data_IF_203174922799
#
_entry.id   IF_203174922799
#
_cell.length_a   1.000
_cell.length_b   1.000
_cell.length_c   1.000
_cell.angle_alpha   90.00
_cell.angle_beta   90.00
_cell.angle_gamma   90.00
#
_symmetry.space_group_name_H-M   'P 1'
#
loop_
_entity.id
_entity.type
_entity.pdbx_description
1 polymer ?
#
# COMPACT_ATOMS: atom_id res chain seq x y z
N UNK A 1 -10.85 -9.85 -19.78
CA UNK A 1 -10.93 -8.71 -20.44
C UNK A 1 -11.93 -7.75 -20.70
N UNK A 2 -13.41 -8.63 -19.56
CA UNK A 2 -14.68 -7.66 -19.50
C UNK A 2 -14.98 -6.58 -18.25
N UNK A 3 -13.94 -6.68 -17.57
CA UNK A 3 -13.71 -5.36 -16.38
C UNK A 3 -13.54 -4.00 -16.76
N UNK A 4 -12.97 -4.06 -17.95
CA UNK A 4 -12.28 -2.40 -17.93
C UNK A 4 -13.53 -1.64 -18.71
N UNK A 5 -14.15 -2.36 -18.93
CA UNK A 5 -15.37 -1.73 -19.98
C UNK A 5 -16.49 -0.74 -19.07
N UNK A 6 -16.87 -1.00 -17.70
CA UNK A 6 -17.19 0.29 -16.90
C UNK A 6 -16.67 1.66 -16.69
N UNK A 7 -16.63 1.95 -17.47
CA UNK A 7 -15.78 3.14 -16.79
C UNK A 7 -16.75 3.75 -15.30
N UNK A 8 -17.89 3.37 -15.32
CA UNK A 8 -19.11 3.95 -13.77
C UNK A 8 -19.76 3.01 -13.62
N UNK A 9 -19.13 2.66 -11.87
CA UNK A 9 -20.00 2.13 -11.41
C UNK A 9 -20.73 2.60 -9.73
N UNK A 10 -22.44 1.56 -10.04
CA UNK A 10 -23.49 2.23 -8.93
C UNK A 10 -22.64 1.23 -7.61
N UNK A 11 -22.31 2.75 -6.63
CA UNK A 11 -22.34 2.16 -5.11
C UNK A 11 -23.32 2.67 -4.53
N UNK A 12 -24.23 2.54 -3.69
CA UNK A 12 -24.93 2.38 -2.65
C UNK A 12 -23.98 1.85 -0.72
N UNK A 13 -24.77 2.68 0.34
CA UNK A 13 -24.19 2.35 1.35
C UNK A 13 -25.88 2.14 2.20
N UNK A 14 -26.86 1.47 1.85
CA UNK A 14 -28.33 1.13 2.12
C UNK A 14 -28.49 1.26 3.63
N UNK A 15 -27.14 0.58 4.36
CA UNK A 15 -27.84 0.31 5.96
C UNK A 15 -27.21 1.62 7.09
N UNK A 16 -26.55 2.40 5.62
CA UNK A 16 -25.97 4.36 6.43
C UNK A 16 -27.26 5.24 5.87
N UNK A 17 -28.15 4.83 5.28
CA UNK A 17 -28.82 5.26 4.71
C UNK A 17 -28.44 6.52 3.16
N UNK A 18 -27.54 5.84 2.55
CA UNK A 18 -26.89 6.34 1.36
C UNK A 18 -27.38 5.31 0.40
N UNK A 19 -28.19 6.27 -0.50
CA UNK A 19 -28.57 5.21 -1.87
C UNK A 19 -27.87 5.38 -2.45
N UNK A 20 -28.06 4.96 -4.24
CA UNK A 20 -27.45 4.49 -4.76
C UNK A 20 -26.96 5.83 -5.82
N UNK A 21 -24.98 6.12 -6.13
CA UNK A 21 -24.83 7.59 -6.66
C UNK A 21 -23.91 6.31 -7.64
N UNK A 22 -23.23 7.26 -8.75
CA UNK A 22 -22.28 6.27 -9.51
C UNK A 22 -20.80 6.99 -9.39
N UNK A 23 -20.17 6.25 -9.24
CA UNK A 23 -18.71 6.14 -9.49
C UNK A 23 -18.25 5.93 -10.61
N UNK A 24 -17.73 7.60 -11.29
CA UNK A 24 -16.65 7.07 -12.42
C UNK A 24 -14.96 7.18 -12.18
N UNK A 25 -14.44 5.97 -12.78
CA UNK A 25 -13.21 5.44 -12.78
C UNK A 25 -12.52 6.06 -13.10
N UNK A 26 -12.63 6.69 -14.10
CA UNK A 26 -11.68 7.69 -15.15
C UNK A 26 -11.85 9.56 -14.75
N UNK A 27 -10.46 10.16 -14.24
CA UNK A 27 -11.08 11.97 -13.70
C UNK A 27 -10.94 12.68 -14.64
N UNK A 28 -10.02 11.77 -16.00
CA UNK A 28 -9.54 13.06 -16.78
C UNK A 28 -9.63 11.92 -18.49
N UNK A 29 -10.78 12.13 -19.52
CA UNK A 29 -10.83 11.31 -20.40
C UNK A 29 -9.85 11.35 -21.16
N UNK A 30 -9.55 10.36 -22.19
CA UNK A 30 -8.58 11.00 -23.08
C UNK A 30 -8.97 11.46 -24.42
N UNK A 31 -10.07 12.44 -24.37
CA UNK A 31 -10.05 13.00 -25.89
C UNK A 31 -10.22 14.29 -24.71
N UNK A 32 -9.95 14.24 -24.04
CA UNK A 32 -9.62 15.80 -23.61
C UNK A 32 -8.12 16.18 -23.29
N UNK A 33 -7.22 14.61 -23.68
CA UNK A 33 -6.04 15.23 -23.64
C UNK A 33 -5.34 14.35 -24.92
N UNK A 34 -5.81 14.91 -25.86
CA UNK A 34 -5.67 13.99 -27.40
C UNK A 34 -3.78 13.86 -27.71
N UNK A 35 -3.74 14.70 -27.09
CA UNK A 35 -1.82 14.60 -27.33
C UNK A 35 -0.72 13.48 -26.65
N UNK A 36 -1.55 13.22 -25.48
CA UNK A 36 -0.96 12.06 -24.61
C UNK A 36 -2.11 10.38 -25.37
N UNK A 37 -2.97 10.86 -26.06
CA UNK A 37 -3.70 9.94 -26.78
C UNK A 37 -2.29 9.56 -27.86
N UNK A 38 -1.48 10.21 -28.49
CA UNK A 38 -0.63 9.83 -29.39
C UNK A 38 0.49 8.95 -28.50
N UNK A 39 0.96 9.31 -27.73
CA UNK A 39 1.85 8.28 -26.44
C UNK A 39 1.44 7.41 -26.20
N UNK A 40 0.67 6.87 -25.56
CA UNK A 40 -0.08 5.94 -24.64
C UNK A 40 -0.66 4.92 -25.68
N UNK A 41 -1.67 5.47 -27.04
CA UNK A 41 -2.02 4.54 -28.12
C UNK A 41 -3.46 4.29 -27.80
N UNK A 42 -4.53 4.69 -29.23
CA UNK A 42 -5.18 5.14 -29.36
C UNK A 42 -6.41 4.09 -27.94
N UNK A 43 -6.52 3.00 -27.95
CA UNK A 43 -6.80 2.73 -26.37
C UNK A 43 -6.79 3.01 -25.22
N UNK A 44 -5.68 4.11 -25.32
CA UNK A 44 -5.82 4.47 -23.49
C UNK A 44 -6.77 5.11 -23.33
N UNK A 45 -7.75 4.90 -22.39
CA UNK A 45 -8.71 5.55 -21.41
C UNK A 45 -8.89 6.78 -21.31
N UNK A 46 -7.75 7.28 -20.51
CA UNK A 46 -7.32 8.75 -19.81
C UNK A 46 -6.76 7.94 -18.81
N UNK A 47 -6.54 9.27 -17.44
CA UNK A 47 -6.54 9.48 -16.36
C UNK A 47 -7.26 8.69 -15.59
N UNK A 48 -6.84 7.70 -14.82
CA UNK A 48 -8.07 7.22 -13.62
C UNK A 48 -7.91 7.40 -12.48
N UNK A 49 -8.97 8.08 -11.37
CA UNK A 49 -8.58 8.19 -10.51
C UNK A 49 -8.08 7.42 -9.72
N UNK A 50 -8.03 6.00 -9.61
CA UNK A 50 -7.35 5.52 -8.92
C UNK A 50 -5.64 5.49 -9.25
N UNK A 51 -4.56 5.88 -10.05
CA UNK A 51 -3.48 6.79 -10.47
C UNK A 51 -3.67 7.89 -9.65
N UNK A 52 -4.39 8.82 -9.41
CA UNK A 52 -4.61 10.10 -8.94
C UNK A 52 -4.39 9.91 -7.75
N UNK A 53 -5.50 8.94 -6.75
CA UNK A 53 -5.10 8.56 -6.14
C UNK A 53 -4.00 8.46 -5.24
N UNK A 54 -3.50 7.63 -6.22
CA UNK A 54 -1.59 6.75 -5.47
C UNK A 54 -1.10 7.58 -5.46
N UNK A 55 -0.84 8.61 -6.91
CA UNK A 55 0.38 9.82 -6.78
C UNK A 55 -0.18 11.07 -5.60
N UNK A 56 -1.73 11.46 -5.17
CA UNK A 56 -1.45 11.62 -4.09
C UNK A 56 -1.37 11.33 -2.75
N UNK A 57 -1.54 9.70 -2.39
CA UNK A 57 -1.11 9.29 -1.46
C UNK A 57 0.99 9.16 -1.52
N UNK A 58 1.35 9.32 -2.81
CA UNK A 58 2.70 9.11 -2.69
C UNK A 58 3.54 10.40 -2.04
N UNK A 59 2.69 11.91 -2.46
CA UNK A 59 3.38 13.14 -2.40
C UNK A 59 2.90 13.31 -1.20
N UNK A 60 2.28 12.96 0.16
CA UNK A 60 1.79 12.83 1.33
C UNK A 60 2.64 12.35 2.04
N UNK A 61 2.97 11.23 1.62
CA UNK A 61 3.96 9.95 2.23
C UNK A 61 5.50 11.29 1.93
N UNK A 62 5.89 11.32 1.09
CA UNK A 62 6.65 11.98 1.10
C UNK A 62 7.11 13.30 1.80
N UNK A 63 6.00 14.13 1.62
CA UNK A 63 6.21 15.42 2.52
C UNK A 63 6.29 15.12 4.24
N UNK A 64 5.19 13.59 4.49
CA UNK A 64 5.46 13.35 6.15
C UNK A 64 7.14 12.63 6.05
N UNK A 65 7.26 12.21 5.08
CA UNK A 65 8.84 11.75 5.26
C UNK A 65 9.71 12.51 5.79
N UNK A 66 9.88 13.42 4.80
CA UNK A 66 10.70 14.61 4.86
C UNK A 66 10.69 15.30 6.46
N UNK A 67 9.08 15.32 6.61
CA UNK A 67 8.71 15.92 8.01
C UNK A 67 9.43 14.92 9.15
N UNK A 68 9.69 13.84 8.75
CA UNK A 68 10.30 12.52 10.00
C UNK A 68 11.55 12.68 9.80
N UNK A 69 12.61 13.32 8.39
CA UNK A 69 14.31 12.66 8.08
C UNK A 69 14.44 14.26 9.05
N UNK A 70 14.04 15.35 9.30
CA UNK A 70 14.45 16.45 10.34
C UNK A 70 14.49 15.78 11.53
N UNK A 71 13.53 15.04 12.11
CA UNK A 71 13.84 14.84 13.87
C UNK A 71 14.80 13.56 13.57
N UNK A 72 15.00 12.78 12.73
CA UNK A 72 16.44 11.92 12.92
C UNK A 72 17.91 12.87 11.95
N UNK A 73 17.67 13.84 11.77
CA UNK A 73 18.68 14.40 11.73
C UNK A 73 19.10 14.35 10.08
N UNK A 74 18.27 14.08 9.27
CA UNK A 74 18.49 13.73 7.94
C UNK A 74 18.34 14.71 6.88
N UNK A 75 18.62 15.26 5.96
CA UNK A 75 18.12 16.32 4.91
C UNK A 75 17.22 15.62 4.39
N UNK A 76 16.49 16.99 4.12
CA UNK A 76 15.22 16.73 3.24
C UNK A 76 15.38 16.32 1.82
N UNK A 77 16.36 16.56 1.50
CA UNK A 77 16.97 16.54 -0.25
C UNK A 77 17.55 15.19 0.15
N UNK A 78 18.17 14.88 0.80
CA UNK A 78 18.45 13.05 0.75
C UNK A 78 17.61 11.97 1.06
N UNK A 79 16.54 12.20 1.68
CA UNK A 79 15.48 11.72 1.65
C UNK A 79 14.32 11.72 0.49
N UNK A 80 13.83 12.67 -0.29
CA UNK A 80 13.51 13.04 -1.61
C UNK A 80 14.20 11.95 -2.68
N UNK A 81 15.90 12.12 -2.58
CA UNK A 81 16.75 11.30 -3.16
C UNK A 81 16.14 9.57 -2.81
N UNK A 82 16.21 9.51 -1.82
CA UNK A 82 15.99 8.24 -1.43
C UNK A 82 14.37 7.42 -1.83
N UNK A 83 13.34 8.44 -2.15
CA UNK A 83 11.85 8.27 -2.25
C UNK A 83 12.01 7.96 -4.08
N UNK A 84 12.19 9.20 -4.63
CA UNK A 84 12.71 9.09 -5.89
C UNK A 84 13.30 7.97 -6.54
N UNK A 85 14.38 7.80 -6.00
CA UNK A 85 15.06 6.36 -6.54
C UNK A 85 14.27 4.91 -5.95
N UNK A 86 13.31 4.86 -4.63
CA UNK A 86 12.87 3.98 -4.74
C UNK A 86 11.45 3.28 -5.17
N UNK A 87 10.57 4.43 -5.82
CA UNK A 87 9.80 4.81 -6.39
C UNK A 87 10.17 4.49 -7.76
N UNK A 88 10.86 4.89 -8.55
CA UNK A 88 11.51 4.08 -10.39
C UNK A 88 11.79 2.87 -9.42
N UNK A 89 12.70 2.49 -9.07
CA UNK A 89 13.45 0.82 -8.74
C UNK A 89 11.79 -0.30 -8.56
N UNK A 90 11.02 -0.02 -7.34
CA UNK A 90 9.81 -0.22 -7.10
C UNK A 90 8.87 -0.80 -8.14
N UNK A 91 8.76 0.39 -9.14
CA UNK A 91 7.63 0.23 -10.87
C UNK A 91 8.60 -0.51 -11.76
N UNK A 92 10.14 -0.53 -11.73
CA UNK A 92 10.81 -1.24 -12.65
C UNK A 92 10.64 -3.03 -12.00
N UNK A 93 10.98 -3.03 -10.96
CA UNK A 93 10.82 -4.30 -10.12
C UNK A 93 9.46 -4.70 -10.04
N UNK A 94 8.59 -4.44 -10.11
CA UNK A 94 6.96 -4.92 -10.18
C UNK A 94 6.92 -5.35 -11.95
N UNK A 95 7.60 -4.68 -12.77
CA UNK A 95 7.35 -4.75 -13.85
C UNK A 95 8.27 -5.97 -14.56
N UNK A 96 9.43 -6.04 -13.79
CA UNK A 96 10.31 -7.14 -13.88
C UNK A 96 9.57 -8.23 -13.42
N UNK A 97 9.19 -8.27 -12.43
CA UNK A 97 8.88 -9.34 -12.02
C UNK A 97 7.26 -9.95 -12.70
N UNK A 98 6.74 -8.96 -12.65
CA UNK A 98 5.52 -9.55 -13.48
C UNK A 98 5.60 -10.22 -14.70
N UNK A 99 6.69 -9.75 -15.90
CA UNK A 99 6.90 -9.93 -17.06
C UNK A 99 7.97 -11.51 -17.09
N UNK A 100 8.76 -11.48 -16.10
CA UNK A 100 9.08 -12.90 -15.71
C UNK A 100 7.99 -14.07 -15.13
N UNK A 101 7.23 -13.37 -14.68
CA UNK A 101 6.51 -14.92 -14.06
C UNK A 101 5.21 -14.99 -14.85
N UNK A 102 4.64 -13.88 -15.59
CA UNK A 102 3.36 -14.25 -16.22
C UNK A 102 3.75 -14.61 -17.75
N UNK A 103 4.25 -14.06 -18.67
CA UNK A 103 4.89 -13.90 -20.01
C UNK A 103 4.04 -13.42 -20.79
N UNK A 104 4.17 -14.19 -22.03
CA UNK A 104 3.01 -13.50 -22.90
C UNK A 104 3.24 -12.24 -23.73
N UNK A 105 4.30 -11.87 -23.86
CA UNK A 105 4.95 -10.44 -24.57
C UNK A 105 4.99 -10.76 -25.93
N UNK A 106 4.55 -10.13 -27.26
CA UNK A 106 4.91 -10.30 -28.37
C UNK A 106 6.22 -9.27 -28.92
N UNK A 107 6.33 -8.42 -27.99
CA UNK A 107 7.37 -6.96 -28.33
C UNK A 107 7.33 -6.21 -27.12
N UNK A 108 8.96 -5.94 -27.93
CA UNK A 108 9.95 -4.83 -26.82
C UNK A 108 9.14 -4.11 -26.03
N UNK A 109 8.08 -3.37 -26.74
CA UNK A 109 6.98 -2.28 -26.24
C UNK A 109 6.03 -2.81 -25.44
N UNK A 110 5.70 -3.92 -25.75
CA UNK A 110 4.67 -4.82 -24.23
C UNK A 110 5.70 -5.13 -23.09
N UNK A 111 6.87 -5.38 -23.02
CA UNK A 111 7.55 -5.42 -21.83
C UNK A 111 7.77 -4.13 -21.30
N UNK A 112 7.97 -3.09 -21.38
CA UNK A 112 7.86 -1.94 -20.83
C UNK A 112 6.58 -1.19 -20.89
N UNK A 113 5.29 -1.77 -20.98
CA UNK A 113 4.14 -0.61 -21.65
C UNK A 113 3.56 -0.66 -19.71
N UNK A 114 3.61 0.16 -18.86
CA UNK A 114 3.68 0.02 -17.76
C UNK A 114 2.12 0.33 -17.42
N UNK A 115 1.72 1.61 -18.05
CA UNK A 115 0.72 1.81 -18.60
C UNK A 115 -0.63 1.26 -18.92
N UNK A 116 -0.45 -0.38 -19.51
CA UNK A 116 -1.26 -0.96 -20.10
C UNK A 116 -1.46 -2.25 -18.65
N UNK A 117 -1.10 -2.10 -17.73
CA UNK A 117 -1.33 -2.52 -16.08
C UNK A 117 -0.08 -3.90 -16.43
N UNK A 118 -0.23 -4.70 -15.31
CA UNK A 118 0.97 -5.65 -15.76
C UNK A 118 1.93 -5.60 -14.59
N UNK A 119 1.60 -5.15 -12.84
CA UNK A 119 2.62 -5.21 -12.43
C UNK A 119 2.20 -5.82 -11.00
N UNK A 120 3.59 -6.43 -10.46
CA UNK A 120 3.92 -6.95 -9.20
C UNK A 120 4.02 -6.53 -8.28
N UNK A 121 2.88 -7.12 -6.87
CA UNK A 121 3.60 -6.49 -5.73
C UNK A 121 4.80 -6.46 -5.23
N UNK A 122 5.05 -7.65 -5.34
CA UNK A 122 6.05 -8.33 -4.46
C UNK A 122 7.48 -8.09 -5.58
N UNK A 123 7.54 -7.64 -6.55
CA UNK A 123 8.57 -7.15 -7.63
C UNK A 123 8.78 -5.64 -6.94
N UNK A 124 7.79 -5.19 -6.84
CA UNK A 124 7.38 -3.65 -5.94
C UNK A 124 8.38 -3.31 -4.75
N UNK A 125 7.88 -4.63 -3.65
CA UNK A 125 8.55 -4.38 -2.16
C UNK A 125 10.52 -5.01 -2.43
N UNK A 126 10.93 -6.13 -3.96
CA UNK A 126 12.07 -6.29 -3.62
C UNK A 126 12.57 -5.19 -4.43
N UNK A 127 12.23 -4.07 -5.20
CA UNK A 127 12.64 -3.29 -5.90
C UNK A 127 13.16 -2.17 -4.78
N UNK A 128 11.93 -1.88 -4.37
CA UNK A 128 12.05 -0.87 -2.88
C UNK A 128 13.39 -1.29 -1.92
N UNK A 129 12.99 -2.53 -1.46
CA UNK A 129 14.10 -3.24 0.02
C UNK A 129 15.77 -2.64 -1.14
N UNK A 130 15.96 -3.30 -2.49
CA UNK A 130 17.30 -2.99 -3.23
C UNK A 130 17.73 -1.91 -3.02
N UNK A 131 16.80 -0.68 -3.77
CA UNK A 131 17.17 0.77 -3.69
C UNK A 131 17.04 1.41 -1.92
N UNK A 132 16.58 0.90 -1.05
CA UNK A 132 16.75 1.06 0.61
C UNK A 132 18.10 0.62 0.70
N UNK A 133 18.59 -0.61 0.11
CA UNK A 133 19.63 -0.89 0.53
C UNK A 133 21.01 0.08 0.05
N UNK A 134 20.94 0.18 -1.22
CA UNK A 134 21.48 1.27 -2.13
C UNK A 134 21.77 2.37 -1.14
N UNK A 135 20.85 3.27 -1.19
CA UNK A 135 20.71 4.49 -1.26
C UNK A 135 21.12 4.97 0.21
N UNK A 136 20.63 3.98 1.08
CA UNK A 136 21.72 3.43 2.81
C UNK A 136 23.06 3.95 2.70
N UNK A 137 23.55 3.20 2.09
CA UNK A 137 25.43 3.55 1.75
C UNK A 137 25.53 4.82 0.38
N UNK A 138 24.92 4.97 -0.04
CA UNK A 138 25.19 6.11 -0.97
C UNK A 138 25.00 7.28 0.04
N UNK A 139 23.68 7.47 0.86
CA UNK A 139 23.76 9.06 1.65
C UNK A 139 24.24 8.57 2.87
N UNK A 140 24.94 7.83 3.27
CA UNK A 140 25.47 7.06 4.65
C UNK A 140 24.98 7.14 5.95
N UNK A 141 23.50 7.01 5.62
CA UNK A 141 22.58 6.86 6.46
C UNK A 141 21.90 5.30 7.20
N UNK A 142 22.04 4.97 8.30
CA UNK A 142 21.55 3.20 8.28
C UNK A 142 20.24 3.05 8.12
N UNK A 143 20.80 1.67 7.23
CA UNK A 143 18.88 1.73 6.61
C UNK A 143 18.00 1.29 7.66
N UNK A 144 17.90 0.87 8.70
CA UNK A 144 17.34 0.96 9.42
C UNK A 144 16.31 2.30 9.84
N UNK A 145 16.95 3.12 10.31
CA UNK A 145 16.52 4.82 10.16
C UNK A 145 16.05 5.11 9.08
N UNK A 146 16.34 4.92 7.85
CA UNK A 146 15.50 5.06 6.57
C UNK A 146 14.25 4.23 6.54
N UNK A 147 14.28 2.99 7.55
CA UNK A 147 13.17 2.48 7.25
C UNK A 147 12.05 2.69 8.26
N UNK A 148 12.62 3.17 9.69
CA UNK A 148 11.61 3.52 10.51
C UNK A 148 10.95 5.26 9.66
N UNK A 149 11.72 6.04 8.96
CA UNK A 149 10.90 7.06 8.38
C UNK A 149 10.12 6.43 7.28
N UNK A 150 10.33 5.20 6.74
CA UNK A 150 9.34 4.42 5.17
C UNK A 150 8.41 3.82 5.55
N UNK A 151 8.42 3.34 6.85
CA UNK A 151 7.35 2.56 7.27
C UNK A 151 6.43 3.67 8.13
N UNK A 152 6.50 4.85 8.67
CA UNK A 152 5.57 5.40 8.79
C UNK A 152 5.14 6.46 7.72
N UNK A 153 5.72 6.65 6.68
CA UNK A 153 5.03 7.07 5.99
C UNK A 153 4.47 6.10 4.69
N UNK A 154 4.40 4.76 4.26
CA UNK A 154 4.29 4.14 3.74
C UNK A 154 2.62 3.71 4.16
N UNK A 155 2.25 3.34 5.73
CA UNK A 155 0.98 3.11 6.41
C UNK A 155 0.07 4.33 5.91
N UNK A 156 0.50 5.91 5.93
CA UNK A 156 -0.55 6.93 5.10
C UNK A 156 -0.32 6.88 3.83
N UNK A 157 0.47 6.60 3.20
CA UNK A 157 -0.01 5.79 1.60
C UNK A 157 -0.64 4.93 1.83
N UNK A 158 -0.85 4.04 1.69
CA UNK A 158 -1.48 2.78 2.17
C UNK A 158 -2.87 3.11 2.38
N UNK A 159 -2.83 3.65 3.61
CA UNK A 159 -4.63 4.34 3.86
C UNK A 159 -5.11 4.89 2.61
N UNK A 160 -4.29 6.23 2.49
CA UNK A 160 -5.02 6.84 1.25
C UNK A 160 -5.39 5.96 0.16
N UNK A 161 -4.39 5.14 -0.26
CA UNK A 161 -4.52 3.64 -1.46
C UNK A 161 -5.33 3.03 -1.95
N UNK A 162 -6.22 2.61 -0.44
CA UNK A 162 -7.37 1.82 -0.66
C UNK A 162 -8.77 2.64 -0.76
N UNK A 163 -8.63 3.84 -0.82
CA UNK A 163 -9.59 4.89 -1.82
C UNK A 163 -9.83 4.42 -3.17
N UNK A 164 -8.34 4.28 -3.58
CA UNK A 164 -8.63 3.88 -5.23
C UNK A 164 -9.62 2.22 -5.45
N UNK A 165 -8.68 1.65 -4.20
CA UNK A 165 -10.06 0.08 -4.67
C UNK A 165 -11.49 0.35 -4.76
N UNK A 166 -11.94 1.56 -3.64
CA UNK A 166 -13.09 1.77 -3.61
C UNK A 166 -13.56 2.14 -5.28
N UNK A 167 -13.04 3.24 -5.93
CA UNK A 167 -13.52 3.92 -7.06
C UNK A 167 -13.27 2.89 -7.82
N UNK A 168 -12.65 1.98 -8.25
CA UNK A 168 -12.61 1.07 -9.12
C UNK A 168 -13.64 -0.44 -9.00
N UNK A 169 -14.15 -0.31 -7.49
CA UNK A 169 -15.16 -1.43 -6.86
C UNK A 169 -14.50 -2.96 -7.31
N UNK A 170 -13.44 -2.64 -6.20
CA UNK A 170 -11.90 -4.23 -6.60
C UNK A 170 -12.31 -4.86 -4.96
N UNK A 171 -11.41 -5.64 -4.87
CA UNK A 171 -11.05 -6.07 -3.67
C UNK A 171 -11.84 -6.15 -2.19
N UNK A 172 -13.12 -6.00 -2.75
CA UNK A 172 -13.95 -6.16 -1.64
C UNK A 172 -14.10 -7.32 -1.17
N UNK A 173 -15.22 -7.60 -0.26
CA UNK A 173 -14.73 -8.91 0.65
C UNK A 173 -16.13 -9.58 0.41
N UNK A 174 -16.50 -10.60 1.14
CA UNK A 174 -17.64 -11.71 0.93
C UNK A 174 -18.96 -10.80 1.27
N UNK A 175 -20.22 -11.49 0.53
CA UNK A 175 -21.60 -10.82 0.51
C UNK A 175 -21.71 -10.89 2.06
N UNK A 176 -22.05 -9.71 2.87
CA UNK A 176 -22.77 -9.60 4.33
C UNK A 176 -24.06 -8.74 4.16
N UNK A 177 -24.63 -9.04 5.04
CA UNK A 177 -25.70 -8.31 5.99
C UNK A 177 -25.62 -7.16 6.83
N UNK A 178 -24.62 -6.89 7.52
CA UNK A 178 -24.11 -5.99 8.13
C UNK A 178 -24.90 -4.56 7.90
N UNK A 179 -24.92 -3.62 9.07
CA UNK A 179 -25.48 -2.16 8.62
C UNK A 179 -24.52 -1.62 7.63
N UNK A 180 -23.30 -1.60 8.11
CA UNK A 180 -22.40 -0.93 6.89
C UNK A 180 -21.83 -1.31 5.66
N UNK A 181 -23.06 -2.44 4.68
CA UNK A 181 -22.42 -3.20 3.65
C UNK A 181 -21.97 -2.00 2.55
N UNK A 182 -21.44 -2.64 1.89
CA UNK A 182 -21.40 -1.79 0.68
C UNK A 182 -21.98 -2.75 -0.87
N UNK A 183 -22.65 -2.01 -1.23
CA UNK A 183 -23.66 -2.29 -2.39
C UNK A 183 -22.96 -1.97 -3.37
N UNK A 184 -22.61 -2.75 -4.39
CA UNK A 184 -22.14 -3.07 -5.88
C UNK A 184 -23.18 -3.17 -7.09
N UNK A 185 -23.15 -2.03 -7.69
CA UNK A 185 -24.40 -2.61 -8.86
C UNK A 185 -25.42 -1.72 -8.20
N UNK A 186 -26.79 -1.89 -9.29
CA UNK A 186 -27.92 -0.92 -9.53
C UNK A 186 -28.85 -1.92 -9.22
N UNK A 187 -30.36 -1.62 -8.29
CA UNK A 187 -31.53 -2.31 -8.41
C UNK A 187 -31.03 -3.95 -8.01
N UNK A 188 -31.85 -4.86 -8.93
CA UNK A 188 -32.38 -6.48 -8.23
C UNK A 188 -30.79 -7.13 -8.46
N UNK A 189 -29.85 -6.43 -9.49
CA UNK A 189 -28.67 -6.58 -9.75
C UNK A 189 -27.46 -6.75 -8.64
N UNK A 190 -27.42 -5.58 -7.89
CA UNK A 190 -26.83 -5.03 -6.40
C UNK A 190 -26.35 -6.37 -5.96
N UNK A 191 -24.82 -6.19 -5.49
CA UNK A 191 -24.50 -7.42 -4.21
C UNK A 191 -24.12 -6.59 -2.89
N UNK A 192 -24.18 -6.69 -2.15
CA UNK A 192 -23.81 -6.51 -1.15
C UNK A 192 -22.70 -6.70 -0.38
N UNK A 193 -22.06 -6.73 0.01
CA UNK A 193 -20.26 -6.86 0.19
C UNK A 193 -19.79 -6.10 1.65
N UNK A 194 -18.40 -6.75 2.07
CA UNK A 194 -17.75 -5.97 3.03
C UNK A 194 -16.51 -5.32 2.85
N UNK A 195 -17.17 -3.91 2.77
CA UNK A 195 -16.23 -2.56 2.37
C UNK A 195 -14.61 -3.00 2.78
N UNK A 196 -13.90 -3.71 2.61
CA UNK A 196 -12.45 -4.49 3.00
C UNK A 196 -11.44 -2.70 2.85
N UNK A 197 -11.77 -2.29 1.70
CA UNK A 197 -10.91 -1.33 1.35
C UNK A 197 -11.17 -0.15 2.79
N UNK A 198 -12.17 0.42 3.27
CA UNK A 198 -12.54 1.07 4.57
C UNK A 198 -11.92 0.12 5.49
N UNK A 199 -12.01 -0.66 5.84
CA UNK A 199 -11.41 -1.51 6.96
C UNK A 199 -10.11 -1.08 7.04
N UNK A 200 -8.96 -1.69 5.91
CA UNK A 200 -7.60 -1.32 5.48
C UNK A 200 -7.55 -0.02 5.72
N UNK A 201 -8.52 0.99 5.31
CA UNK A 201 -8.01 2.49 5.71
C UNK A 201 -7.93 2.79 6.78
N UNK A 202 -9.00 2.59 7.53
CA UNK A 202 -9.45 3.23 8.83
C UNK A 202 -8.16 2.05 9.61
N UNK A 203 -8.00 1.13 9.54
CA UNK A 203 -6.60 0.36 10.61
C UNK A 203 -5.33 1.11 9.93
N UNK A 204 -5.00 1.21 8.94
CA UNK A 204 -3.65 1.82 8.67
C UNK A 204 -3.53 3.51 9.25
N UNK A 205 -5.47 4.27 9.21
CA UNK A 205 -4.86 5.20 10.06
C UNK A 205 -4.49 5.21 11.76
N UNK A 206 -5.38 4.40 12.13
CA UNK A 206 -5.18 4.16 13.49
C UNK A 206 -3.38 3.65 13.55
N UNK A 207 -2.99 3.10 13.03
CA UNK A 207 -1.56 2.65 13.10
C UNK A 207 -0.64 3.70 12.53
N UNK A 208 -1.01 4.52 11.93
CA UNK A 208 -0.36 5.57 11.71
C UNK A 208 -0.24 6.96 12.69
N UNK A 209 -1.49 6.75 13.46
CA UNK A 209 -1.74 7.80 14.24
C UNK A 209 -0.74 7.18 15.65
N UNK A 210 -0.78 5.87 15.83
CA UNK A 210 0.41 5.30 16.55
C UNK A 210 1.64 5.14 16.35
N UNK A 211 2.28 5.42 15.09
CA UNK A 211 3.71 5.04 15.06
C UNK A 211 3.65 6.75 14.77
N UNK A 212 3.27 7.96 14.47
CA UNK A 212 3.22 9.24 14.73
C UNK A 212 3.33 9.87 16.09
N UNK A 213 2.52 9.04 17.11
CA UNK A 213 2.37 9.56 18.68
C UNK A 213 4.09 9.04 19.14
N UNK A 214 3.91 7.88 18.41
CA UNK A 214 5.08 7.09 19.01
C UNK A 214 6.55 7.59 18.58
N UNK A 215 6.83 8.33 17.37
CA UNK A 215 8.01 8.90 16.94
C UNK A 215 9.04 9.25 17.71
N UNK A 216 8.47 10.53 18.31
CA UNK A 216 9.74 10.76 19.15
C UNK A 216 10.49 10.65 20.36
N UNK A 217 9.63 9.31 20.46
CA UNK A 217 9.69 8.25 21.71
C UNK A 217 10.51 7.40 21.85
N UNK A 218 10.81 7.24 20.06
CA UNK A 218 11.82 6.07 19.91
C UNK A 218 12.79 5.76 20.46
N UNK A 219 13.34 4.28 20.87
CA UNK A 219 14.63 4.00 21.69
C UNK A 219 15.52 3.65 20.62
N UNK A 220 15.50 2.94 19.58
CA UNK A 220 16.01 2.28 18.36
C UNK A 220 16.09 2.86 17.16
N UNK A 221 17.23 2.71 16.43
CA UNK A 221 16.86 2.46 14.79
C UNK A 221 16.11 1.07 14.30
N UNK A 222 14.69 1.35 14.01
CA UNK A 222 14.28 0.11 13.29
C UNK A 222 13.06 0.36 14.02
N UNK A 223 12.76 0.60 15.30
CA UNK A 223 11.85 0.32 16.37
C UNK A 223 10.21 0.61 15.66
N UNK A 224 9.61 2.47 14.96
CA UNK A 224 8.89 2.73 14.39
C UNK A 224 8.71 1.26 12.78
N UNK A 225 9.52 0.92 12.19
CA UNK A 225 9.52 -0.30 11.11
C UNK A 225 8.92 -1.83 11.52
N UNK A 226 9.86 -1.91 13.07
CA UNK A 226 9.06 -3.15 13.39
C UNK A 226 7.73 -3.24 14.08
N UNK A 227 7.54 -1.88 14.74
CA UNK A 227 5.83 -1.32 14.84
C UNK A 227 5.21 -1.62 13.76
N UNK A 228 5.29 -0.67 12.51
CA UNK A 228 4.76 -0.97 10.83
C UNK A 228 4.26 -2.19 10.81
N UNK A 229 5.49 -3.33 10.48
CA UNK A 229 5.06 -4.57 10.17
C UNK A 229 4.26 -5.02 11.38
N UNK A 230 4.68 -5.37 12.51
CA UNK A 230 3.66 -6.02 13.38
C UNK A 230 2.05 -5.82 13.52
N UNK A 231 1.53 -4.35 13.17
CA UNK A 231 0.41 -3.38 13.10
C UNK A 231 -0.34 -4.09 11.41
N UNK A 232 0.50 -3.63 10.41
CA UNK A 232 -0.01 -4.33 9.38
C UNK A 232 -0.07 -5.58 9.15
N UNK A 233 0.38 -6.51 9.52
CA UNK A 233 0.47 -7.86 9.39
C UNK A 233 -0.70 -8.42 10.74
N UNK A 234 -0.60 -7.81 11.60
CA UNK A 234 -2.01 -8.19 12.28
C UNK A 234 -3.11 -7.60 11.64
N UNK A 235 -3.54 -6.51 11.49
CA UNK A 235 -4.62 -6.13 10.86
C UNK A 235 -4.65 -7.31 9.06
N UNK A 236 -3.26 -7.05 8.17
CA UNK A 236 -3.93 -8.07 6.80
C UNK A 236 -4.03 -9.18 7.79
N UNK A 237 -3.59 -10.21 8.58
CA UNK A 237 -3.99 -11.63 8.71
C UNK A 237 -5.57 -11.71 9.10
N UNK A 238 -6.40 -10.45 9.84
CA UNK A 238 -7.64 -10.40 9.78
C UNK A 238 -8.52 -10.32 8.70
N UNK A 239 -7.92 -8.96 7.80
CA UNK A 239 -8.94 -8.17 7.21
C UNK A 239 -8.62 -8.96 5.38
N UNK A 240 -7.84 -10.04 5.26
CA UNK A 240 -7.68 -11.07 4.18
C UNK A 240 -8.33 -11.65 4.21
N UNK A 241 -9.09 -12.31 5.66
CA UNK A 241 -10.14 -13.92 6.08
C UNK A 241 -11.16 -13.15 5.10
N UNK A 242 -11.36 -11.91 5.22
CA UNK A 242 -12.67 -11.43 4.48
C UNK A 242 -12.99 -11.09 3.25
N UNK A 243 -11.82 -11.41 2.24
CA UNK A 243 -11.29 -10.74 0.91
C UNK A 243 -12.28 -12.36 0.12
N UNK A 244 -12.69 -11.59 -0.71
CA UNK A 244 -12.48 -12.87 -2.26
C UNK A 244 -11.90 -13.28 -3.24
N UNK A 245 -10.27 -11.90 -3.32
CA UNK A 245 -9.72 -12.30 -3.81
C UNK A 245 -8.27 -12.87 -3.96
N UNK A 246 -8.38 -13.12 -2.80
CA UNK A 246 -7.01 -14.09 -1.90
C UNK A 246 -6.57 -15.07 -2.99
N UNK A 247 -4.64 -14.38 -2.87
CA UNK A 247 -4.00 -15.84 -3.34
C UNK A 247 -4.18 -16.77 -2.16
N UNK A 248 -4.45 -18.30 -2.88
CA UNK A 248 -4.44 -19.12 -2.56
C UNK A 248 -2.75 -20.11 -1.74
N UNK A 249 -2.29 -20.51 -0.53
CA UNK A 249 -1.08 -21.25 -1.09
C UNK A 249 -1.61 -22.51 -0.86
N UNK A 250 -2.54 -22.71 0.21
CA UNK A 250 -3.33 -23.90 -0.01
C UNK A 250 -4.72 -23.86 0.16
N UNK A 251 -5.33 -24.19 -1.43
CA UNK A 251 -6.69 -23.94 -1.70
C UNK A 251 -7.55 -24.10 -0.76
N UNK A 252 -8.62 -22.91 -0.16
CA UNK A 252 -9.61 -23.05 0.87
C UNK A 252 -8.71 -23.37 2.33
N UNK A 253 -7.64 -23.43 2.31
CA UNK A 253 -7.27 -23.19 3.76
C UNK A 253 -5.88 -22.38 4.32
N UNK A 254 -5.50 -22.13 3.46
CA UNK A 254 -4.19 -20.71 4.16
C UNK A 254 -3.97 -19.98 2.44
N UNK A 255 -4.40 -18.69 3.33
CA UNK A 255 -4.29 -17.71 1.90
C UNK A 255 -2.47 -16.88 2.23
N UNK A 256 -1.80 -16.74 1.41
CA UNK A 256 -0.62 -16.25 1.06
C UNK A 256 -0.08 -14.86 2.20
N UNK A 257 -1.08 -13.79 1.71
CA UNK A 257 -1.24 -12.81 2.77
C UNK A 257 -1.40 -12.98 4.17
N UNK A 258 -2.55 -13.61 4.26
CA UNK A 258 -3.00 -13.91 5.58
C UNK A 258 -1.70 -14.88 6.76
N UNK A 259 -1.12 -15.74 5.93
CA UNK A 259 0.38 -16.07 6.21
C UNK A 259 1.16 -14.93 6.84
N UNK A 260 1.69 -14.58 5.47
CA UNK A 260 3.01 -13.79 5.31
C UNK A 260 2.37 -12.67 6.68
N UNK A 261 1.42 -12.35 6.82
CA UNK A 261 0.85 -11.30 7.56
C UNK A 261 1.41 -11.77 9.13
N UNK A 262 0.36 -12.91 9.55
CA UNK A 262 0.85 -13.50 11.07
C UNK A 262 2.24 -13.74 11.53
N UNK A 263 3.15 -14.36 9.94
CA UNK A 263 4.02 -14.61 10.44
C UNK A 263 5.05 -12.82 10.67
N UNK A 264 4.73 -12.11 9.94
CA UNK A 264 5.32 -10.80 10.02
C UNK A 264 5.02 -10.32 11.59
N UNK A 265 3.46 -10.42 12.02
CA UNK A 265 3.21 -9.96 13.15
C UNK A 265 3.94 -10.97 14.95
N UNK A 266 4.15 -12.23 14.47
CA UNK A 266 5.00 -12.88 15.70
C UNK A 266 5.99 -12.60 15.32
N UNK A 267 7.08 -12.38 14.46
CA UNK A 267 8.58 -12.01 14.17
C UNK A 267 8.80 -10.76 15.13
N UNK A 268 8.11 -9.49 14.02
CA UNK A 268 8.06 -8.53 14.85
C UNK A 268 7.32 -7.86 16.68
N UNK A 269 6.83 -8.44 16.73
CA UNK A 269 6.02 -8.29 17.91
C UNK A 269 7.48 -8.91 18.91
N UNK A 270 7.72 -10.18 18.77
CA UNK A 270 8.98 -11.03 19.49
C UNK A 270 10.47 -9.71 19.66
N UNK A 271 10.57 -9.42 18.47
CA UNK A 271 11.82 -8.46 17.86
C UNK A 271 11.76 -7.17 18.96
N UNK A 272 10.43 -6.37 19.13
CA UNK A 272 10.09 -5.22 19.66
C UNK A 272 9.96 -5.54 21.13
N UNK A 273 9.72 -7.08 21.84
CA UNK A 273 9.69 -7.20 23.28
C UNK A 273 11.14 -7.58 23.92
N UNK A 274 11.77 -8.24 23.28
CA UNK A 274 13.33 -8.53 23.07
C UNK A 274 14.26 -7.28 23.32
N UNK A 275 14.31 -6.31 22.14
CA UNK A 275 14.57 -4.96 22.47
C UNK A 275 14.30 -4.06 23.57
N UNK A 276 12.74 -3.97 23.82
CA UNK A 276 12.67 -3.58 25.22
C UNK A 276 13.20 -3.99 26.64
N UNK A 277 13.21 -5.14 26.43
CA UNK A 277 14.15 -5.86 27.97
C UNK A 277 15.30 -5.69 27.82
N UNK A 278 16.06 -5.47 26.52
CA UNK A 278 17.03 -4.94 26.27
C UNK A 278 17.36 -3.76 26.80
N UNK A 279 16.91 -2.96 26.89
CA UNK A 279 17.17 -1.73 27.08
C UNK A 279 16.60 -1.28 28.44
N UNK A 280 15.58 -1.85 29.10
CA UNK A 280 15.07 -1.81 30.58
C UNK A 280 16.71 -2.39 31.05
N UNK A 281 17.43 -3.67 30.58
CA UNK A 281 18.55 -4.35 31.86
C UNK A 281 19.70 -3.17 31.62
N UNK A 282 19.98 -2.72 30.23
CA UNK A 282 20.93 -1.73 29.87
C UNK A 282 20.74 -0.47 30.86
N UNK A 283 19.29 0.63 31.09
CA UNK A 283 19.61 1.43 31.87
C UNK A 283 19.30 1.11 33.22
N UNK A 284 19.20 -0.20 34.02
CA UNK A 284 19.32 -0.96 35.12
C UNK A 284 20.73 -0.98 35.35
N UNK A 285 21.43 -1.56 34.37
CA UNK A 285 22.75 -1.52 35.07
C UNK A 285 23.59 -0.35 34.84
N UNK A 286 23.26 0.76 34.18
CA UNK A 286 23.94 1.98 33.77
C UNK A 286 23.42 2.96 35.28
N UNK A 287 22.90 2.91 36.25
CA UNK A 287 22.61 3.34 37.38
C UNK A 287 23.20 2.64 38.67
N UNK A 288 24.14 1.46 38.06
CA UNK A 288 24.35 0.40 39.22
C UNK A 288 25.86 0.96 39.56
N UNK A 289 26.20 2.08 38.52
CA UNK A 289 27.89 2.38 38.22
C UNK A 289 27.60 3.92 38.22
#
# INVERSE_FOLDING_TARGET
>A
MLGLLAKITTISFPGLGIGEFEVNKIAVSADKLAFLKKIFGENWGGIAWYGVIIMIGIVLAALYGMSRAKIEGISSDDILDVILVAVIVSVIGARVYYVVFYGGYDSLYDLVAVWNGGLAIYGAVIGGIISLIIMSKIKKVPALRLLDIGASSIILGQAIGRWGNFVNAEAYGYETTLPWRMGIGSGANAIFVHPTFLYESLWNIVGFVLIWSLYKKKKYDGQMFFIYLAWYGFGRMLIEGLRTDSLWLVPYVIRVSQLIGAVCFVICTAILVLMEIKQRKAAKNGCNN
#
